data_IF_993780639855
#
_entry.id   IF_993780639855
#
_cell.length_a   1.000
_cell.length_b   1.000
_cell.length_c   1.000
_cell.angle_alpha   90.00
_cell.angle_beta   90.00
_cell.angle_gamma   90.00
#
_symmetry.space_group_name_H-M   'P 1'
#
loop_
_entity.id
_entity.type
_entity.pdbx_description
1 polymer ?
#
# COMPACT_ATOMS: atom_id res chain seq x y z
N UNK A 1 3.52 -13.69 -25.80
CA UNK A 1 2.01 -13.82 -25.63
C UNK A 1 1.47 -12.00 -25.51
N UNK A 2 0.69 -12.32 -26.28
CA UNK A 2 0.11 -10.56 -26.12
C UNK A 2 -0.57 -10.17 -25.16
N UNK A 3 0.05 -9.47 -24.21
CA UNK A 3 -0.34 -8.68 -22.61
C UNK A 3 -0.77 -7.48 -23.08
N UNK A 4 -2.38 -6.78 -22.54
CA UNK A 4 -2.83 -5.67 -22.55
C UNK A 4 -2.48 -5.07 -21.15
N UNK A 5 -2.61 -3.39 -21.24
CA UNK A 5 -3.46 -3.19 -19.88
C UNK A 5 -4.23 -1.95 -20.08
N UNK A 6 -5.40 -2.31 -19.17
CA UNK A 6 -6.22 -1.18 -19.51
C UNK A 6 -7.00 -0.81 -18.35
N UNK A 7 -6.94 0.57 -18.62
CA UNK A 7 -7.12 1.84 -17.43
C UNK A 7 -8.60 1.38 -16.88
N UNK A 8 -8.53 1.04 -15.95
CA UNK A 8 -10.41 1.84 -15.45
C UNK A 8 -10.66 2.96 -15.02
N UNK A 9 -11.44 3.86 -16.20
CA UNK A 9 -11.65 5.10 -16.17
C UNK A 9 -12.41 5.95 -14.97
N UNK A 10 -13.17 4.58 -14.58
CA UNK A 10 -14.40 5.31 -14.02
C UNK A 10 -13.37 5.24 -12.46
N UNK A 11 -12.35 4.45 -12.10
CA UNK A 11 -12.25 4.49 -10.82
C UNK A 11 -11.41 5.29 -10.57
N UNK A 12 -10.20 5.33 -11.84
CA UNK A 12 -9.30 7.09 -12.09
C UNK A 12 -10.38 7.87 -11.09
N UNK A 13 -11.43 8.48 -12.17
CA UNK A 13 -11.97 9.61 -11.78
C UNK A 13 -12.98 9.60 -10.61
N UNK A 14 -13.27 8.97 -9.67
CA UNK A 14 -13.09 8.68 -8.12
C UNK A 14 -12.64 9.00 -7.24
N UNK A 15 -11.42 8.64 -7.94
CA UNK A 15 -10.12 8.99 -6.99
C UNK A 15 -9.25 10.32 -7.15
N UNK A 16 -9.51 11.34 -8.04
CA UNK A 16 -9.58 12.22 -8.31
C UNK A 16 -9.34 13.01 -6.77
N UNK A 17 -10.72 13.14 -6.40
CA UNK A 17 -10.78 14.13 -5.14
C UNK A 17 -9.48 14.01 -4.18
N UNK A 18 -8.67 13.08 -4.02
CA UNK A 18 -7.52 12.51 -3.24
C UNK A 18 -6.36 13.22 -3.97
N UNK A 19 -6.27 12.54 -5.29
CA UNK A 19 -5.10 13.06 -5.89
C UNK A 19 -4.93 14.82 -5.70
N UNK A 20 -6.19 15.41 -5.65
CA UNK A 20 -5.77 17.18 -5.36
C UNK A 20 -6.39 17.25 -4.01
N UNK A 21 -5.98 16.57 -2.83
CA UNK A 21 -6.13 17.01 -1.54
C UNK A 21 -5.44 17.37 -1.25
N UNK A 22 -4.90 18.41 -0.51
CA UNK A 22 -3.67 19.68 -0.31
C UNK A 22 -3.03 18.53 1.06
N UNK A 23 -3.85 18.37 1.76
CA UNK A 23 -3.18 17.58 3.32
C UNK A 23 -2.53 16.45 3.01
N UNK A 24 -3.53 15.17 2.41
CA UNK A 24 -3.16 14.04 1.71
C UNK A 24 -1.56 14.11 1.23
N UNK A 25 -1.36 15.16 0.31
CA UNK A 25 -0.37 15.09 -0.84
C UNK A 25 0.90 15.83 -0.04
N UNK A 26 0.60 16.39 1.31
CA UNK A 26 1.81 17.09 2.09
C UNK A 26 1.81 15.71 2.86
N UNK A 27 1.23 14.92 3.14
CA UNK A 27 1.35 13.69 3.90
C UNK A 27 2.19 12.76 3.21
N UNK A 28 1.90 12.32 2.30
CA UNK A 28 2.97 11.60 1.10
C UNK A 28 4.10 12.57 1.34
N UNK A 29 4.45 13.64 0.94
CA UNK A 29 5.61 13.76 0.88
C UNK A 29 6.34 13.92 2.58
N UNK A 30 5.70 13.58 3.06
CA UNK A 30 6.37 14.13 4.46
C UNK A 30 6.73 12.50 5.18
N UNK A 31 5.77 11.69 4.26
CA UNK A 31 6.35 10.19 4.65
C UNK A 31 7.58 9.66 3.70
N UNK A 32 7.66 10.69 2.38
CA UNK A 32 8.75 10.17 1.21
C UNK A 32 9.99 10.49 2.59
N UNK A 33 9.65 11.88 2.13
CA UNK A 33 11.12 12.46 3.05
C UNK A 33 11.18 12.28 3.99
N UNK A 34 10.58 11.65 4.64
CA UNK A 34 11.25 11.61 6.12
C UNK A 34 11.08 9.88 6.39
N UNK A 35 11.11 9.05 5.45
CA UNK A 35 10.93 7.84 5.67
C UNK A 35 11.82 7.02 6.44
N UNK A 36 13.35 7.56 7.01
CA UNK A 36 14.17 6.56 7.62
C UNK A 36 13.80 7.11 9.01
N UNK A 37 13.13 8.55 9.32
CA UNK A 37 12.79 8.86 10.93
C UNK A 37 12.27 7.52 11.61
N UNK A 38 12.97 7.66 12.50
CA UNK A 38 12.17 6.18 13.60
C UNK A 38 11.17 6.75 14.31
N UNK A 39 10.29 5.77 14.11
CA UNK A 39 8.53 5.92 14.47
C UNK A 39 7.97 6.44 13.58
N UNK A 40 7.99 7.27 12.55
CA UNK A 40 7.18 8.14 11.77
C UNK A 40 6.28 7.56 11.03
N UNK A 41 6.55 6.37 9.96
CA UNK A 41 5.56 5.76 9.18
C UNK A 41 4.56 4.84 10.40
N UNK A 42 4.90 4.55 11.29
CA UNK A 42 4.29 3.62 12.22
C UNK A 42 3.35 5.06 12.95
N UNK A 43 3.88 5.72 13.01
CA UNK A 43 2.90 7.48 13.52
C UNK A 43 1.95 7.57 12.68
N UNK A 44 2.41 7.86 11.65
CA UNK A 44 0.89 8.13 10.46
C UNK A 44 0.19 6.73 10.66
N UNK A 45 0.36 5.66 10.49
CA UNK A 45 -0.16 4.52 10.47
C UNK A 45 -1.47 4.95 11.59
N UNK A 46 -1.14 4.64 13.13
CA UNK A 46 -1.39 4.82 13.97
C UNK A 46 -2.62 6.08 13.97
N UNK A 47 -2.28 7.36 13.44
CA UNK A 47 -2.82 8.30 13.38
C UNK A 47 -4.23 8.54 12.29
N UNK A 48 -4.43 7.33 11.20
CA UNK A 48 -5.27 7.04 10.78
C UNK A 48 -6.43 6.03 11.09
N UNK A 49 -5.94 5.70 11.88
CA UNK A 49 -6.98 4.70 12.72
C UNK A 49 -7.62 5.97 13.99
N UNK A 50 -7.53 6.89 14.56
CA UNK A 50 -8.44 7.87 15.32
C UNK A 50 -9.47 8.03 15.28
N UNK A 51 -9.62 9.04 15.99
CA UNK A 51 -11.42 9.08 15.86
C UNK A 51 -11.70 10.65 16.56
N UNK A 52 -10.79 10.45 16.99
CA UNK A 52 -11.30 12.59 18.30
C UNK A 52 -10.05 12.84 18.57
N UNK A 53 -10.04 13.80 18.75
CA UNK A 53 -8.51 15.19 19.35
C UNK A 53 -8.04 14.50 20.52
N UNK A 54 -8.48 13.79 21.34
CA UNK A 54 -7.90 13.63 22.66
C UNK A 54 -7.31 12.25 22.14
N UNK A 55 -7.81 11.38 21.35
CA UNK A 55 -6.78 9.91 20.91
C UNK A 55 -5.29 10.96 20.17
N UNK A 56 -5.54 11.95 19.22
CA UNK A 56 -4.74 12.68 18.58
C UNK A 56 -3.37 13.14 19.45
N UNK A 57 -3.61 13.61 20.45
CA UNK A 57 -2.93 14.35 21.71
C UNK A 57 -2.21 12.90 22.42
N UNK A 58 -3.23 12.20 23.07
CA UNK A 58 -2.22 11.10 23.39
C UNK A 58 -1.39 10.29 22.38
N UNK A 59 -1.62 9.78 21.50
CA UNK A 59 -0.77 9.32 20.65
C UNK A 59 0.47 10.29 20.17
N UNK A 60 0.34 11.71 20.26
CA UNK A 60 1.69 12.47 19.79
C UNK A 60 2.81 12.40 21.08
N UNK A 61 1.85 12.47 21.93
CA UNK A 61 2.66 12.54 23.23
C UNK A 61 3.29 11.05 23.55
N UNK A 62 2.81 10.09 23.37
CA UNK A 62 3.50 8.54 23.71
C UNK A 62 4.28 8.43 22.96
N UNK A 63 4.63 8.48 21.21
CA UNK A 63 5.58 8.86 20.25
C UNK A 63 6.66 9.44 20.59
N UNK A 64 6.39 10.91 21.28
CA UNK A 64 7.43 11.94 21.89
C UNK A 64 8.18 11.40 22.84
N UNK A 65 7.71 10.76 23.42
CA UNK A 65 7.94 9.69 24.76
C UNK A 65 9.14 8.65 24.00
N UNK A 66 8.26 8.08 23.50
CA UNK A 66 9.22 6.73 23.09
C UNK A 66 10.49 7.51 21.85
N UNK A 67 10.44 8.23 20.86
CA UNK A 67 11.03 8.82 19.84
C UNK A 67 11.07 10.17 20.34
N UNK A 68 12.08 10.59 21.31
CA UNK A 68 12.49 12.00 21.36
C UNK A 68 13.26 12.59 20.09
N UNK A 69 14.16 11.79 19.44
CA UNK A 69 15.14 12.63 18.51
C UNK A 69 13.88 12.61 17.04
N UNK A 70 12.79 12.19 17.29
CA UNK A 70 12.06 12.40 15.96
C UNK A 70 10.95 13.26 16.31
N UNK A 71 11.07 14.30 17.23
CA UNK A 71 10.23 14.74 17.73
C UNK A 71 9.74 15.78 16.55
N UNK A 72 10.20 16.52 16.17
CA UNK A 72 10.18 17.50 14.46
C UNK A 72 9.71 17.03 13.70
N UNK A 73 9.60 15.86 13.42
CA UNK A 73 9.08 15.44 12.09
C UNK A 73 8.03 14.86 12.50
N UNK A 74 7.63 14.06 14.19
CA UNK A 74 6.30 13.61 14.24
C UNK A 74 5.37 14.57 14.78
N UNK A 75 5.74 15.86 15.29
CA UNK A 75 5.00 16.80 15.16
C UNK A 75 4.41 17.79 14.32
N UNK A 76 4.81 17.92 13.10
CA UNK A 76 4.80 17.96 11.84
C UNK A 76 3.73 17.43 11.03
N UNK A 77 3.94 16.03 11.54
CA UNK A 77 2.73 15.23 11.20
C UNK A 77 1.04 15.02 12.02
N UNK A 78 1.80 15.24 13.42
CA UNK A 78 0.50 15.53 14.22
C UNK A 78 -0.02 16.73 13.46
N UNK A 79 0.35 17.90 13.59
CA UNK A 79 -0.04 19.11 13.60
C UNK A 79 -1.04 19.25 11.96
N UNK A 80 -0.31 18.49 11.23
CA UNK A 80 -1.50 18.36 9.96
C UNK A 80 -2.66 17.51 9.93
N UNK A 81 -2.19 16.18 11.04
CA UNK A 81 -3.39 15.42 11.46
C UNK A 81 -4.46 16.40 12.00
N UNK A 82 -4.06 17.60 12.80
CA UNK A 82 -5.14 18.06 13.73
C UNK A 82 -5.62 19.54 12.86
N UNK A 83 -4.89 19.84 11.72
CA UNK A 83 -5.32 20.83 11.20
C UNK A 83 -6.91 20.32 9.96
N UNK A 84 -6.31 19.19 9.63
CA UNK A 84 -6.97 18.86 8.70
C UNK A 84 -8.30 18.06 9.27
N UNK A 85 -8.57 17.26 10.18
CA UNK A 85 -8.93 16.73 10.76
C UNK A 85 -9.78 15.74 10.08
N UNK A 86 -9.01 14.58 9.31
CA UNK A 86 -9.78 13.28 8.52
C UNK A 86 -10.65 12.51 8.96
N UNK A 87 -10.67 12.08 10.47
CA UNK A 87 -12.16 11.21 10.65
C UNK A 87 -13.12 12.25 10.55
N UNK A 88 -13.40 13.54 10.60
CA UNK A 88 -14.76 14.56 10.18
C UNK A 88 -15.03 14.56 9.39
N UNK A 89 -14.02 14.59 7.93
CA UNK A 89 -13.76 14.96 6.50
C UNK A 89 -14.56 13.66 5.80
N UNK A 90 -13.65 12.23 6.09
CA UNK A 90 -13.52 11.23 4.97
C UNK A 90 -14.20 10.24 5.84
N UNK A 91 -14.51 9.29 4.82
CA UNK A 91 -14.24 7.83 5.05
C UNK A 91 -12.83 7.38 5.40
N UNK A 92 -12.53 7.26 6.72
CA UNK A 92 -11.41 6.97 7.06
C UNK A 92 -10.96 5.15 5.85
N UNK A 93 -11.84 4.03 5.63
CA UNK A 93 -11.68 3.46 5.10
C UNK A 93 -10.93 3.82 3.75
N UNK A 94 -11.93 4.28 3.01
CA UNK A 94 -11.34 5.06 1.64
C UNK A 94 -10.36 6.03 1.94
N UNK A 95 -9.99 6.66 2.30
CA UNK A 95 -8.60 7.33 2.65
C UNK A 95 -7.58 6.58 2.97
N UNK A 96 -7.61 5.57 4.14
CA UNK A 96 -6.40 5.15 4.10
C UNK A 96 -5.91 4.24 2.94
N UNK A 97 -6.72 3.82 2.14
CA UNK A 97 -7.06 2.89 0.70
C UNK A 97 -5.73 3.48 0.05
N UNK A 98 -6.57 4.86 -0.35
CA UNK A 98 -5.50 6.34 -1.54
C UNK A 98 -5.08 6.84 -1.04
N UNK A 99 -4.32 7.12 0.52
CA UNK A 99 -3.01 7.69 0.73
C UNK A 99 -2.15 6.60 0.07
N UNK A 100 -2.22 4.91 0.79
CA UNK A 100 -1.17 3.94 0.57
C UNK A 100 -1.05 3.39 -1.06
N UNK A 101 -2.11 4.00 -1.91
CA UNK A 101 -1.75 3.99 -3.11
C UNK A 101 -1.07 4.70 -3.86
N UNK A 102 -0.86 6.44 -3.31
CA UNK A 102 -0.41 7.56 -4.15
C UNK A 102 0.74 7.59 -3.38
N UNK A 103 1.04 7.16 -2.43
CA UNK A 103 2.13 6.98 -1.41
C UNK A 103 2.86 5.91 -2.58
N UNK A 104 2.72 4.65 -2.74
CA UNK A 104 3.55 3.69 -3.73
C UNK A 104 3.81 4.41 -5.04
N UNK A 105 2.87 4.57 -5.73
CA UNK A 105 2.94 5.38 -6.97
C UNK A 105 3.69 6.61 -6.86
N UNK A 106 3.96 7.41 -5.96
CA UNK A 106 4.85 8.62 -6.08
C UNK A 106 5.92 8.22 -5.61
N UNK A 107 6.67 7.14 -5.14
CA UNK A 107 7.61 6.15 -4.89
C UNK A 107 8.34 5.51 -5.80
N UNK A 108 7.14 4.86 -6.66
CA UNK A 108 7.63 4.00 -7.79
C UNK A 108 7.70 5.31 -8.85
N UNK A 109 6.73 5.88 -9.56
CA UNK A 109 7.16 6.86 -10.41
C UNK A 109 8.54 7.75 -10.14
N UNK A 110 9.11 7.67 -8.89
CA UNK A 110 10.68 8.30 -9.07
C UNK A 110 11.23 7.07 -9.15
N UNK A 111 11.16 6.04 -9.26
CA UNK A 111 12.50 5.16 -9.41
C UNK A 111 12.13 4.69 -10.49
N UNK A 112 11.42 4.42 -11.46
CA UNK A 112 11.21 4.02 -12.71
C UNK A 112 10.11 5.04 -13.60
N UNK A 113 11.34 6.15 -13.41
CA UNK A 113 10.67 7.33 -14.56
C UNK A 113 10.86 7.41 -15.83
N UNK A 114 11.45 6.51 -16.69
CA UNK A 114 11.47 5.81 -17.60
C UNK A 114 10.13 4.61 -18.49
N UNK A 115 9.75 4.23 -17.60
CA UNK A 115 8.94 3.01 -17.49
C UNK A 115 7.26 3.71 -17.57
N UNK A 116 6.19 3.18 -18.19
CA UNK A 116 5.09 3.13 -18.10
C UNK A 116 4.63 2.75 -16.48
N UNK A 117 3.99 3.19 -16.21
CA UNK A 117 3.13 3.27 -14.81
C UNK A 117 1.26 3.21 -15.40
N UNK A 118 0.94 2.51 -14.79
CA UNK A 118 -0.63 2.25 -14.86
C UNK A 118 -1.27 2.78 -13.48
N UNK A 119 -2.52 3.05 -13.23
CA UNK A 119 -3.25 3.04 -12.06
C UNK A 119 -4.07 2.32 -12.23
N UNK A 120 -4.88 1.80 -11.30
CA UNK A 120 -6.48 1.04 -11.57
C UNK A 120 -6.87 0.11 -12.99
N UNK A 121 -6.07 -0.67 -13.03
CA UNK A 121 -5.69 -0.91 -14.44
C UNK A 121 -5.88 -2.85 -14.56
N UNK A 122 -6.27 -3.34 -15.45
CA UNK A 122 -6.73 -4.93 -15.53
C UNK A 122 -5.50 -5.42 -16.75
N UNK A 123 -4.46 -6.24 -16.85
CA UNK A 123 -4.46 -7.51 -17.39
C UNK A 123 -4.90 -8.01 -18.29
N UNK A 124 -4.94 -8.29 -19.36
CA UNK A 124 -5.70 -9.08 -20.33
C UNK A 124 -4.58 -10.03 -20.97
N UNK A 125 -5.17 -10.98 -21.21
CA UNK A 125 -4.47 -12.04 -21.76
C UNK A 125 -5.23 -13.12 -22.34
N UNK A 126 -4.94 -12.97 -23.61
CA UNK A 126 -6.23 -13.72 -24.57
C UNK A 126 -7.46 -13.70 -24.37
N UNK A 127 -7.85 -14.92 -23.74
CA UNK A 127 -9.53 -14.35 -23.22
C UNK A 127 -9.76 -13.88 -22.05
N UNK A 128 -8.59 -14.06 -20.50
CA UNK A 128 -8.49 -13.54 -19.59
C UNK A 128 -8.43 -12.60 -19.29
N UNK A 129 -9.57 -11.85 -18.17
CA UNK A 129 -9.04 -10.27 -17.91
C UNK A 129 -8.66 -10.90 -15.99
N UNK A 130 -7.28 -10.13 -15.85
CA UNK A 130 -7.87 -10.17 -14.04
C UNK A 130 -8.61 -8.97 -13.43
N UNK A 131 -8.62 -8.81 -12.20
CA UNK A 131 -8.75 -8.06 -11.38
C UNK A 131 -8.20 -6.44 -11.64
N UNK A 132 -8.76 -5.66 -11.47
CA UNK A 132 -8.06 -4.37 -11.51
C UNK A 132 -6.94 -4.58 -10.16
N UNK A 133 -5.72 -3.98 -10.54
CA UNK A 133 -4.76 -3.81 -9.88
C UNK A 133 -3.97 -2.73 -9.17
N UNK A 134 -4.23 -2.01 -8.55
CA UNK A 134 -3.99 -1.00 -7.65
C UNK A 134 -2.95 0.28 -9.17
N UNK A 135 -1.88 -0.71 -8.89
CA UNK A 135 -0.49 0.14 -9.69
C UNK A 135 -0.28 -1.13 -10.67
N UNK A 136 0.20 -0.77 -12.12
CA UNK A 136 0.97 -1.93 -12.58
C UNK A 136 2.45 -1.20 -13.39
N UNK A 137 3.80 -1.79 -13.28
CA UNK A 137 4.75 -0.56 -13.70
C UNK A 137 5.04 -1.78 -14.74
N UNK A 138 5.49 -1.21 -16.00
CA UNK A 138 5.79 -2.12 -17.02
C UNK A 138 7.29 -1.78 -17.24
N UNK A 139 8.34 -2.90 -17.23
CA UNK A 139 9.32 -2.08 -17.27
C UNK A 139 10.57 -3.64 -17.69
N UNK A 140 10.13 -4.26 -18.96
CA UNK A 140 10.55 -5.33 -19.38
C UNK A 140 9.59 -6.30 -19.21
N UNK A 141 9.36 -6.56 -17.69
CA UNK A 141 8.54 -7.35 -16.96
C UNK A 141 7.45 -6.55 -16.51
N UNK A 142 6.54 -7.16 -15.64
CA UNK A 142 5.11 -6.44 -14.90
C UNK A 142 5.34 -6.77 -13.87
N UNK A 143 5.33 -5.51 -13.27
CA UNK A 143 5.38 -5.91 -11.61
C UNK A 143 3.62 -5.00 -11.42
N UNK A 144 3.00 -5.85 -10.38
CA UNK A 144 1.99 -6.09 -10.24
C UNK A 144 1.42 -6.07 -8.52
N UNK A 145 0.92 -4.07 -8.63
CA UNK A 145 0.38 -4.08 -7.07
C UNK A 145 -0.46 -3.99 -6.72
N UNK A 146 -0.77 -4.59 -5.47
CA UNK A 146 -2.02 -4.41 -4.67
C UNK A 146 -1.65 -3.99 -3.38
N UNK A 147 -2.44 -2.90 -3.36
CA UNK A 147 -2.13 -1.98 -1.84
C UNK A 147 -3.49 -2.14 -1.02
N UNK A 148 -2.86 -2.70 0.15
CA UNK A 148 -4.08 -2.61 1.31
C UNK A 148 -3.19 -2.33 2.79
N UNK A 149 -3.93 -1.20 2.87
CA UNK A 149 -3.50 -0.40 4.27
C UNK A 149 -3.75 -1.17 5.45
N UNK A 150 -4.86 -1.50 5.58
CA UNK A 150 -4.66 -2.76 6.86
C UNK A 150 -4.59 -3.72 6.02
N UNK A 151 -3.84 -5.00 6.92
CA UNK A 151 -4.07 -6.54 6.99
C UNK A 151 -5.55 -7.14 6.38
N UNK A 152 -6.46 -6.51 7.45
CA UNK A 152 -8.03 -7.08 7.59
C UNK A 152 -8.87 -6.74 6.03
N UNK A 153 -8.42 -5.95 5.61
CA UNK A 153 -9.07 -5.93 3.71
C UNK A 153 -8.48 -6.72 3.14
N UNK A 154 -7.24 -7.80 3.11
CA UNK A 154 -6.91 -9.11 2.99
C UNK A 154 -8.02 -10.40 3.20
N UNK A 155 -8.46 -10.82 1.70
CA UNK A 155 -9.45 -11.72 1.58
C UNK A 155 -9.04 -12.95 1.04
N UNK A 156 -9.29 -14.30 1.16
CA UNK A 156 -9.03 -15.32 0.73
C UNK A 156 -9.46 -14.97 -1.33
N UNK A 157 -10.16 -14.00 -1.47
CA UNK A 157 -10.92 -14.58 -2.89
C UNK A 157 -9.61 -13.47 -3.47
N UNK A 158 -9.36 -12.67 -3.15
CA UNK A 158 -7.69 -12.15 -3.88
C UNK A 158 -6.52 -12.00 -3.91
N UNK A 159 -6.59 -13.57 -3.11
CA UNK A 159 -5.28 -14.15 -2.84
C UNK A 159 -5.64 -14.92 -4.43
N UNK A 160 -6.69 -15.81 -4.12
CA UNK A 160 -6.84 -16.39 -5.03
C UNK A 160 -6.90 -16.09 -6.74
N UNK A 161 -7.34 -14.72 -6.85
CA UNK A 161 -7.48 -14.13 -7.84
C UNK A 161 -6.06 -13.83 -8.50
N UNK A 162 -4.99 -13.32 -7.73
CA UNK A 162 -3.83 -12.99 -8.04
C UNK A 162 -3.16 -14.43 -8.45
N UNK A 163 -3.24 -15.66 -8.11
CA UNK A 163 -2.49 -16.56 -7.91
C UNK A 163 -2.95 -17.39 -9.73
N UNK A 164 -4.42 -16.84 -9.90
CA UNK A 164 -5.07 -17.36 -11.00
C UNK A 164 -4.31 -16.63 -12.41
N UNK A 165 -4.09 -15.23 -12.36
CA UNK A 165 -3.07 -14.31 -13.01
C UNK A 165 -1.76 -15.07 -12.83
N UNK A 166 -1.32 -15.43 -11.93
CA UNK A 166 0.03 -15.53 -12.24
C UNK A 166 0.48 -16.96 -13.15
N UNK A 167 -0.69 -17.98 -12.67
CA UNK A 167 -0.55 -18.80 -13.51
C UNK A 167 -0.86 -19.21 -14.58
N UNK A 168 -1.78 -17.89 -15.59
CA UNK A 168 -1.84 -17.65 -16.71
C UNK A 168 0.02 -17.00 -17.11
N UNK A 169 0.03 -16.22 -17.08
CA UNK A 169 1.62 -15.42 -16.98
C UNK A 169 3.05 -16.59 -17.58
N UNK A 170 2.22 -17.70 -17.27
CA UNK A 170 3.36 -18.86 -17.75
C UNK A 170 4.66 -18.64 -17.52
N UNK A 171 4.96 -18.68 -16.20
CA UNK A 171 7.24 -18.46 -16.27
C UNK A 171 7.78 -17.66 -16.61
N UNK A 172 7.20 -16.61 -16.63
CA UNK A 172 7.71 -15.23 -17.18
C UNK A 172 7.62 -14.57 -15.57
N UNK A 173 9.20 -13.57 -15.37
CA UNK A 173 9.58 -13.37 -14.25
C UNK A 173 8.86 -12.10 -13.90
N UNK A 174 7.22 -11.88 -14.57
CA UNK A 174 6.24 -10.67 -13.92
C UNK A 174 6.08 -10.97 -12.12
N UNK A 175 6.02 -9.98 -11.36
CA UNK A 175 6.09 -10.04 -9.81
C UNK A 175 4.67 -9.62 -9.51
N UNK A 176 4.10 -10.28 -8.44
CA UNK A 176 3.07 -9.91 -7.72
C UNK A 176 3.25 -9.19 -6.45
N UNK A 177 2.92 -7.82 -6.39
CA UNK A 177 3.64 -7.22 -5.13
C UNK A 177 2.30 -7.05 -4.09
N UNK A 178 2.64 -7.51 -2.94
CA UNK A 178 1.35 -7.13 -1.78
C UNK A 178 1.50 -6.24 -1.12
N UNK A 179 1.41 -4.59 -0.83
CA UNK A 179 2.27 -3.57 -0.54
C UNK A 179 0.67 -3.51 0.72
N UNK A 180 1.41 -3.19 1.98
CA UNK A 180 0.68 -3.25 3.27
C UNK A 180 1.15 -1.93 4.37
N UNK A 181 0.33 -0.90 4.54
CA UNK A 181 0.99 -0.23 5.66
C UNK A 181 0.67 -0.43 6.95
N UNK A 182 1.03 -1.90 7.41
CA UNK A 182 0.90 -2.48 8.45
C UNK A 182 2.17 -3.28 9.22
N UNK A 183 2.61 -3.50 10.03
CA UNK A 183 3.55 -4.32 10.63
C UNK A 183 3.63 -6.06 10.29
N UNK A 184 4.36 -6.23 9.61
CA UNK A 184 4.88 -7.62 9.07
C UNK A 184 4.01 -9.04 9.95
N UNK A 185 4.01 -8.69 11.27
CA UNK A 185 3.65 -9.86 12.33
C UNK A 185 2.45 -9.91 11.99
N UNK A 186 1.30 -8.92 11.71
CA UNK A 186 0.05 -8.57 11.71
C UNK A 186 -0.61 -9.49 10.27
N UNK A 187 0.06 -8.77 9.35
CA UNK A 187 -0.08 -9.12 7.75
C UNK A 187 0.42 -11.53 8.16
N UNK A 188 1.73 -12.07 8.96
CA UNK A 188 1.89 -12.79 8.78
C UNK A 188 0.26 -13.90 9.42
N UNK A 189 -0.08 -13.11 10.83
CA UNK A 189 -1.38 -13.58 11.58
C UNK A 189 -2.54 -14.09 10.62
N UNK A 190 -2.66 -12.78 9.60
CA UNK A 190 -3.96 -12.62 8.43
C UNK A 190 -3.83 -13.92 7.57
N UNK A 191 -2.37 -13.91 6.83
CA UNK A 191 -2.18 -15.14 5.91
C UNK A 191 -2.42 -16.62 6.62
N UNK A 192 -1.72 -16.47 7.72
CA UNK A 192 -2.35 -18.08 8.20
C UNK A 192 -3.98 -18.27 8.52
N UNK A 193 -4.03 -17.28 9.06
CA UNK A 193 -5.95 -17.33 9.47
C UNK A 193 -6.82 -17.45 8.05
N UNK A 194 -6.08 -16.58 6.80
CA UNK A 194 -6.92 -17.17 5.37
C UNK A 194 -6.42 -18.60 4.70
N UNK A 195 -5.76 -19.13 5.38
CA UNK A 195 -5.24 -20.85 4.96
C UNK A 195 -6.70 -21.60 4.77
N UNK A 196 -7.58 -21.34 5.66
CA UNK A 196 -8.77 -21.94 5.83
C UNK A 196 -9.28 -23.03 4.37
N UNK A 197 -9.29 -24.25 4.84
CA UNK A 197 -9.67 -25.88 4.12
C UNK A 197 -8.42 -25.53 3.04
N UNK A 198 -6.99 -25.28 2.84
CA UNK A 198 -6.10 -25.47 2.25
C UNK A 198 -5.04 -26.38 2.52
N UNK A 199 -4.47 -27.27 2.78
CA UNK A 199 -3.23 -27.65 3.15
C UNK A 199 -2.17 -26.70 3.02
N UNK A 200 -1.50 -27.09 4.46
CA UNK A 200 -0.56 -25.89 5.03
C UNK A 200 0.76 -25.85 4.38
N UNK A 201 1.27 -26.87 3.40
CA UNK A 201 2.39 -27.12 2.67
C UNK A 201 1.94 -26.26 1.21
N UNK A 202 0.59 -26.26 0.51
CA UNK A 202 0.25 -26.12 -0.67
C UNK A 202 0.04 -24.54 -0.48
N UNK A 203 -0.56 -24.06 0.83
CA UNK A 203 -1.05 -22.69 1.20
C UNK A 203 0.45 -21.66 1.16
N UNK A 204 1.33 -22.28 1.71
CA UNK A 204 2.68 -21.92 1.83
C UNK A 204 3.20 -21.46 0.35
N UNK A 205 3.35 -22.57 -0.10
CA UNK A 205 3.75 -22.12 -1.75
C UNK A 205 2.87 -21.13 -2.11
N UNK A 206 1.35 -21.32 -2.16
CA UNK A 206 1.32 -19.93 -2.94
C UNK A 206 1.36 -18.60 -2.49
N UNK A 207 1.54 -18.50 -1.04
CA UNK A 207 2.00 -17.14 -0.25
C UNK A 207 3.55 -16.84 -0.83
N UNK A 208 4.37 -17.98 -0.51
CA UNK A 208 5.76 -17.62 -0.98
C UNK A 208 5.95 -17.27 -2.26
N UNK A 209 5.25 -16.98 -3.57
CA UNK A 209 4.76 -16.70 -4.76
C UNK A 209 4.76 -14.97 -4.66
N UNK A 210 4.08 -14.51 -3.93
CA UNK A 210 4.01 -13.15 -3.60
C UNK A 210 5.26 -12.08 -2.95
N UNK A 211 5.71 -11.57 -3.40
CA UNK A 211 6.71 -10.47 -2.58
C UNK A 211 5.42 -9.06 -2.18
N UNK A 212 5.92 -9.89 -0.60
CA UNK A 212 5.11 -8.10 0.31
C UNK A 212 5.99 -7.58 1.28
N UNK A 213 5.78 -6.71 0.69
CA UNK A 213 6.33 -5.24 1.17
C UNK A 213 5.23 -4.64 2.96
N UNK A 214 5.98 -4.46 3.85
CA UNK A 214 5.54 -3.86 5.08
C UNK A 214 5.65 -2.68 5.35
N UNK A 215 4.82 -2.22 6.24
CA UNK A 215 5.64 -0.80 7.13
C UNK A 215 6.65 -0.54 7.43
N UNK A 216 7.78 -1.51 7.84
CA UNK A 216 9.14 -2.10 8.33
C UNK A 216 9.70 -1.37 7.37
N UNK A 217 9.38 -1.78 5.56
CA UNK A 217 9.81 -1.85 4.50
C UNK A 217 9.96 0.13 4.24
N UNK A 218 8.63 0.12 4.26
CA UNK A 218 8.73 1.57 4.07
C UNK A 218 9.51 2.84 5.44
N UNK A 219 9.90 2.47 6.34
CA UNK A 219 10.78 2.56 7.28
C UNK A 219 12.42 2.61 7.43
N UNK A 220 12.56 2.10 5.69
CA UNK A 220 13.71 1.80 5.62
C UNK A 220 14.70 3.05 4.33
N UNK A 221 13.65 3.67 4.27
CA UNK A 221 13.45 4.35 2.81
C UNK A 221 13.10 3.97 1.66
N UNK A 222 13.27 3.46 0.51
CA UNK A 222 12.47 3.22 -0.64
C UNK A 222 12.43 1.78 -0.86
N UNK A 223 10.81 1.44 -0.16
CA UNK A 223 10.71 0.15 0.16
C UNK A 223 10.72 -0.80 -1.32
N UNK A 224 10.83 -0.44 -2.60
CA UNK A 224 10.20 -0.81 -4.11
C UNK A 224 11.74 -0.81 -4.60
N UNK A 225 12.71 -1.22 -3.71
CA UNK A 225 14.26 -1.46 -4.52
C UNK A 225 14.09 -2.67 -3.96
N UNK A 226 14.42 -3.37 -5.20
CA UNK A 226 14.49 -4.90 -5.44
C UNK A 226 16.02 -5.28 -5.31
N UNK A 227 16.22 -5.59 -3.78
CA UNK A 227 17.58 -6.41 -4.59
C UNK A 227 17.40 -8.25 -5.71
#
# INVERSE_FOLDING_TARGET
MNILIEENNNNLKSKEKFEKDYYLNKLINYAINYASVSGLNTFINVMFYLKNMKDYDNQFYLFNMTYPESICEIEQIYRLFITWLPFEKYDLGELRGNFLELLSYNILNNQYAECSIYRESRVRIVDYISHTWDIIVDDDELYLYECKFSYQSLRRKHIDQMIALMNKLNDLNHKVILVFYTPREKINRRLKYLQFNTKETKYAEMINRFNIIDLEDFSRGNPFLMD
#
